data_IF_361197175666
#
_entry.id   IF_361197175666
#
_cell.length_a   1.000
_cell.length_b   1.000
_cell.length_c   1.000
_cell.angle_alpha   90.00
_cell.angle_beta   90.00
_cell.angle_gamma   90.00
#
_symmetry.space_group_name_H-M   'P 1'
#
loop_
_entity.id
_entity.type
_entity.pdbx_description
1 polymer ?
#
# COMPACT_ATOMS: atom_id res chain seq x y z
N UNK A 1 13.65 7.72 51.71
CA UNK A 1 14.95 6.60 51.13
C UNK A 1 14.86 7.49 49.63
N UNK A 2 16.11 8.09 49.63
CA UNK A 2 16.63 8.23 48.40
C UNK A 2 16.89 7.69 47.27
N UNK A 3 16.80 7.59 45.97
CA UNK A 3 17.53 6.81 44.94
C UNK A 3 17.26 7.69 44.09
N UNK A 4 17.63 8.79 43.67
CA UNK A 4 17.97 9.78 42.56
C UNK A 4 19.50 8.80 42.32
N UNK A 5 19.75 7.62 41.27
CA UNK A 5 21.09 7.26 40.84
C UNK A 5 21.20 7.31 39.21
N UNK A 6 22.11 7.97 38.43
CA UNK A 6 22.02 7.91 37.37
C UNK A 6 21.46 7.98 36.35
N UNK A 7 20.67 9.10 36.38
CA UNK A 7 20.63 9.83 34.88
C UNK A 7 21.78 10.51 34.10
N UNK A 8 22.60 9.54 34.26
CA UNK A 8 24.25 10.18 33.48
C UNK A 8 24.40 9.53 32.17
N UNK A 9 24.30 10.25 31.53
CA UNK A 9 24.53 9.52 29.78
C UNK A 9 25.92 9.13 29.56
N UNK A 10 25.77 7.30 29.98
CA UNK A 10 27.00 6.62 29.92
C UNK A 10 27.36 6.50 28.09
N UNK A 11 28.44 7.14 27.54
CA UNK A 11 28.78 7.18 26.63
C UNK A 11 29.29 5.93 26.02
N UNK A 12 29.74 4.93 26.95
CA UNK A 12 30.57 3.26 27.15
C UNK A 12 29.02 2.66 26.38
N UNK A 13 30.11 1.71 24.96
CA UNK A 13 29.45 0.61 24.86
C UNK A 13 28.65 -0.44 25.66
N UNK A 14 27.37 -0.99 25.71
CA UNK A 14 27.26 -1.61 26.75
C UNK A 14 27.88 -3.51 26.89
N UNK A 15 27.98 -3.34 27.68
CA UNK A 15 28.70 -4.48 28.31
C UNK A 15 28.27 -5.98 27.40
N UNK A 16 28.49 -7.15 27.39
CA UNK A 16 27.76 -8.67 26.96
C UNK A 16 26.93 -8.95 27.98
N UNK A 17 27.55 -9.04 29.52
CA UNK A 17 26.09 -9.05 30.32
C UNK A 17 24.70 -8.16 30.64
N UNK A 18 25.23 -6.90 29.63
CA UNK A 18 23.96 -6.09 30.00
C UNK A 18 22.78 -6.10 28.62
N UNK A 19 23.65 -6.99 27.51
CA UNK A 19 23.12 -7.12 26.11
C UNK A 19 22.13 -7.98 26.51
N UNK A 20 22.41 -8.61 27.19
CA UNK A 20 21.51 -10.72 27.80
C UNK A 20 20.74 -9.91 28.34
N UNK A 21 20.98 -8.69 29.83
CA UNK A 21 20.01 -8.54 30.29
C UNK A 21 18.99 -7.98 29.24
N UNK A 22 19.11 -7.32 28.83
CA UNK A 22 18.21 -6.12 27.79
C UNK A 22 17.14 -7.44 26.81
N UNK A 23 18.03 -8.49 26.37
CA UNK A 23 17.18 -9.43 25.80
C UNK A 23 16.51 -10.18 26.44
N UNK A 24 16.55 -10.64 27.62
CA UNK A 24 16.02 -11.69 28.79
C UNK A 24 14.75 -10.40 29.20
N UNK A 25 14.55 -9.36 29.21
CA UNK A 25 13.58 -8.01 30.04
C UNK A 25 12.94 -7.38 28.76
N UNK A 26 13.31 -8.54 27.58
CA UNK A 26 12.38 -8.51 25.81
C UNK A 26 12.23 -7.02 25.41
N UNK A 27 13.34 -6.38 26.15
CA UNK A 27 13.97 -4.85 25.09
C UNK A 27 14.62 -4.94 23.99
N UNK A 28 13.74 -5.32 23.13
CA UNK A 28 14.02 -5.45 21.72
C UNK A 28 13.66 -4.14 21.00
N UNK A 29 14.70 -3.87 20.25
CA UNK A 29 14.80 -2.57 19.50
C UNK A 29 13.53 -2.61 18.41
N UNK A 30 12.28 -1.66 19.42
CA UNK A 30 11.40 -1.56 17.86
C UNK A 30 11.63 -0.45 16.68
N UNK A 31 11.42 -0.29 15.65
CA UNK A 31 11.63 0.80 15.13
C UNK A 31 10.07 1.13 15.13
N UNK A 32 10.23 2.55 15.12
CA UNK A 32 8.77 3.15 15.88
C UNK A 32 8.17 3.17 13.70
N UNK A 33 9.33 3.39 13.27
CA UNK A 33 8.57 3.73 11.38
C UNK A 33 8.48 2.45 10.60
N UNK A 34 8.23 1.18 11.40
CA UNK A 34 8.72 -0.10 11.04
C UNK A 34 7.28 -0.63 9.77
N UNK A 35 6.03 -0.40 10.80
CA UNK A 35 5.04 -0.05 10.29
C UNK A 35 4.50 0.11 8.88
N UNK A 36 5.19 1.55 8.58
CA UNK A 36 4.73 2.61 8.03
C UNK A 36 5.53 2.57 6.92
N UNK A 37 6.41 1.81 7.21
CA UNK A 37 7.95 1.61 5.76
C UNK A 37 6.80 0.03 5.15
N UNK A 38 6.78 -0.98 6.48
CA UNK A 38 6.18 -2.49 5.22
C UNK A 38 4.95 -1.84 4.44
N UNK A 39 3.82 -0.77 5.03
CA UNK A 39 2.58 -0.21 4.22
C UNK A 39 2.80 0.21 2.94
N UNK A 40 3.95 0.85 2.91
CA UNK A 40 4.44 1.92 1.82
C UNK A 40 5.28 1.01 1.04
N UNK A 41 6.17 0.08 0.73
CA UNK A 41 6.40 -0.89 0.64
C UNK A 41 5.55 -1.85 -0.43
N UNK A 42 4.43 -2.51 0.39
CA UNK A 42 3.07 -3.42 0.31
C UNK A 42 2.46 -2.72 -0.77
N UNK A 43 1.83 -1.40 -0.59
CA UNK A 43 1.30 -0.48 -1.86
C UNK A 43 2.15 -0.60 -2.65
N UNK A 44 3.14 -0.09 -2.95
CA UNK A 44 4.32 -0.17 -4.30
C UNK A 44 4.25 -1.30 -4.87
N UNK A 45 4.58 -2.36 -4.10
CA UNK A 45 4.33 -4.00 -4.69
C UNK A 45 3.08 -4.14 -5.80
N UNK A 46 2.25 -4.11 -4.66
CA UNK A 46 0.98 -3.80 -5.28
C UNK A 46 0.18 -3.07 -6.62
N UNK A 47 0.80 -2.16 -6.28
CA UNK A 47 0.48 -1.23 -7.83
C UNK A 47 1.33 -1.40 -8.48
N UNK A 48 2.33 -2.48 -8.55
CA UNK A 48 3.32 -2.42 -9.91
C UNK A 48 2.82 -3.54 -10.22
N UNK A 49 1.84 -4.48 -9.52
CA UNK A 49 1.56 -5.83 -10.10
C UNK A 49 -0.03 -5.92 -10.91
N UNK A 50 -0.59 -4.34 -9.70
CA UNK A 50 -1.62 -4.26 -10.18
C UNK A 50 -2.05 -3.28 -11.69
N UNK A 51 -1.41 -2.47 -11.28
CA UNK A 51 -1.32 -0.50 -11.83
C UNK A 51 -1.92 -0.55 -13.33
N UNK A 52 -0.57 -1.74 -14.31
CA UNK A 52 -0.87 -1.92 -15.24
C UNK A 52 -2.10 -2.33 -15.87
N UNK A 53 -2.75 -3.15 -15.45
CA UNK A 53 -4.00 -3.78 -15.56
C UNK A 53 -5.28 -2.71 -15.38
N UNK A 54 -5.13 -2.24 -14.07
CA UNK A 54 -6.11 -1.09 -13.89
C UNK A 54 -6.29 0.14 -14.78
N UNK A 55 -4.44 0.61 -15.62
CA UNK A 55 -4.41 2.16 -16.43
C UNK A 55 -5.20 0.96 -17.76
N UNK A 56 -4.49 0.04 -17.90
CA UNK A 56 -5.26 -0.73 -19.69
C UNK A 56 -7.03 -0.50 -19.56
N UNK A 57 -7.27 -1.46 -18.69
CA UNK A 57 -8.95 -1.05 -18.05
C UNK A 57 -9.53 0.09 -18.14
N UNK A 58 -8.81 1.30 -17.39
CA UNK A 58 -9.02 2.86 -17.37
C UNK A 58 -9.12 3.59 -19.05
N UNK A 59 -7.92 2.47 -19.85
CA UNK A 59 -7.67 3.23 -21.56
C UNK A 59 -9.12 2.81 -21.92
N UNK A 60 -9.10 1.55 -21.87
CA UNK A 60 -10.01 0.81 -22.71
C UNK A 60 -11.72 1.70 -22.45
N UNK A 61 -11.84 1.73 -21.17
CA UNK A 61 -13.28 2.27 -20.92
C UNK A 61 -13.23 4.21 -21.86
N UNK A 62 -12.24 4.78 -21.46
CA UNK A 62 -12.31 6.08 -21.90
C UNK A 62 -11.81 5.92 -23.58
N UNK A 63 -11.48 5.53 -23.98
CA UNK A 63 -11.65 4.90 -25.25
C UNK A 63 -13.23 4.56 -25.88
N UNK A 64 -13.58 3.83 -25.22
CA UNK A 64 -15.03 3.58 -26.00
C UNK A 64 -16.35 4.44 -25.74
N UNK A 65 -16.09 5.48 -24.85
CA UNK A 65 -16.92 6.67 -23.76
C UNK A 65 -16.76 8.20 -24.75
N UNK A 66 -15.43 8.42 -25.21
CA UNK A 66 -14.96 8.99 -26.01
C UNK A 66 -15.59 8.97 -27.38
N UNK A 67 -15.24 7.91 -28.28
CA UNK A 67 -15.38 7.25 -29.26
C UNK A 67 -17.07 6.69 -30.04
N UNK A 68 -17.54 7.42 -29.67
CA UNK A 68 -19.68 7.44 -29.28
C UNK A 68 -19.62 7.52 -31.35
N UNK A 69 -20.28 6.15 -31.56
CA UNK A 69 -20.57 6.19 -33.00
C UNK A 69 -22.16 6.58 -33.18
N UNK A 70 -22.52 7.19 -34.34
CA UNK A 70 -23.43 7.45 -34.77
C UNK A 70 -24.86 6.90 -34.34
N UNK A 71 -25.21 5.99 -34.23
CA UNK A 71 -26.14 4.70 -33.98
C UNK A 71 -25.92 4.77 -32.71
N UNK A 72 -25.32 4.96 -31.58
CA UNK A 72 -25.16 4.63 -30.27
C UNK A 72 -25.75 6.33 -29.90
N UNK A 73 -25.90 7.30 -30.62
CA UNK A 73 -26.03 8.62 -29.68
C UNK A 73 -27.95 8.66 -29.77
N UNK A 74 -28.51 7.75 -31.35
CA UNK A 74 -30.11 7.64 -31.57
C UNK A 74 -30.38 6.69 -30.51
N UNK A 75 -29.98 5.84 -30.18
CA UNK A 75 -30.40 4.55 -29.11
C UNK A 75 -30.09 4.55 -28.13
N UNK A 76 -31.09 4.79 -27.32
CA UNK A 76 -30.85 4.70 -25.80
C UNK A 76 -30.46 3.72 -25.31
N UNK A 77 -30.98 2.41 -25.78
CA UNK A 77 -30.51 1.51 -25.14
C UNK A 77 -28.73 1.35 -25.55
N UNK A 78 -28.17 2.21 -26.34
CA UNK A 78 -26.41 1.71 -26.35
C UNK A 78 -25.79 2.12 -24.91
N UNK A 79 -26.36 3.41 -24.42
CA UNK A 79 -25.76 3.61 -23.29
C UNK A 79 -25.85 2.00 -22.28
N UNK A 80 -26.78 1.49 -22.05
CA UNK A 80 -26.64 -0.14 -21.26
C UNK A 80 -25.21 -0.95 -22.17
N UNK A 81 -24.86 -0.41 -23.02
CA UNK A 81 -23.66 -1.49 -23.88
C UNK A 81 -22.13 -1.11 -22.86
N UNK A 82 -22.24 0.25 -22.55
CA UNK A 82 -20.99 0.63 -21.80
C UNK A 82 -20.91 -0.07 -20.31
N UNK A 83 -22.19 -0.65 -19.81
CA UNK A 83 -22.20 -1.50 -18.65
C UNK A 83 -21.55 -3.06 -18.65
N UNK A 84 -21.98 -3.40 -19.89
CA UNK A 84 -21.01 -4.80 -20.34
C UNK A 84 -19.50 -5.08 -20.13
N UNK A 85 -19.33 -3.35 -21.18
CA UNK A 85 -17.45 -3.40 -21.04
C UNK A 85 -17.00 -3.48 -19.92
N UNK A 86 -17.43 -2.16 -19.20
CA UNK A 86 -17.15 -2.27 -17.87
C UNK A 86 -17.17 -3.45 -17.34
N UNK A 87 -18.23 -4.09 -17.08
CA UNK A 87 -18.41 -5.86 -16.31
C UNK A 87 -17.71 -6.98 -16.74
N UNK A 88 -16.74 -6.48 -18.01
CA UNK A 88 -15.92 -7.14 -18.77
C UNK A 88 -14.76 -6.79 -18.37
N UNK A 89 -14.00 -5.42 -18.20
CA UNK A 89 -13.33 -5.29 -18.26
C UNK A 89 -12.50 -5.11 -16.32
N UNK A 90 -13.85 -5.39 -15.48
CA UNK A 90 -13.31 -5.77 -14.12
C UNK A 90 -13.22 -6.99 -13.94
N UNK A 91 -14.33 -7.98 -14.63
CA UNK A 91 -14.42 -9.68 -13.99
C UNK A 91 -12.90 -10.28 -14.21
N UNK A 92 -11.84 -9.51 -14.57
CA UNK A 92 -10.76 -10.41 -14.42
C UNK A 92 -9.79 -9.21 -15.20
N UNK A 93 -7.92 -9.42 -14.73
CA UNK A 93 -7.31 -8.92 -15.26
C UNK A 93 -7.14 -9.43 -16.91
#
# INVERSE_FOLDING_TARGET
MAESDSGQERTEAPTSKRLEQAREKGQVARSKELGTAAVLLAASVGFSMTGPAIAKSLYTIMEQIFSMERDQIFDTNSMFRVWGLVGNELAGP
#
